data_IF_911018237015
#
_entry.id   IF_911018237015
#
_cell.length_a   1.000
_cell.length_b   1.000
_cell.length_c   1.000
_cell.angle_alpha   90.00
_cell.angle_beta   90.00
_cell.angle_gamma   90.00
#
_symmetry.space_group_name_H-M   'P 1'
#
loop_
_entity.id
_entity.type
_entity.pdbx_description
1 polymer ?
#
# COMPACT_ATOMS: atom_id res chain seq x y z
N UNK A 1 0.48 -15.36 13.94
CA UNK A 1 0.56 -15.81 12.62
C UNK A 1 2.06 -14.95 12.31
N UNK A 2 3.01 -16.04 11.77
CA UNK A 2 3.82 -15.32 11.51
C UNK A 2 4.30 -14.20 10.57
N UNK A 3 4.92 -13.03 10.38
CA UNK A 3 4.80 -11.92 9.21
C UNK A 3 5.66 -12.59 8.20
N UNK A 4 5.48 -12.10 6.88
CA UNK A 4 6.32 -12.71 5.66
C UNK A 4 7.78 -11.78 6.30
N UNK A 5 7.35 -10.16 6.52
CA UNK A 5 8.43 -8.97 6.46
C UNK A 5 7.79 -8.76 7.36
N UNK A 6 8.93 -8.07 8.50
CA UNK A 6 8.90 -7.52 9.79
C UNK A 6 8.97 -6.28 9.29
N UNK A 7 9.07 -4.84 9.97
CA UNK A 7 8.96 -3.37 9.61
C UNK A 7 10.59 -3.11 9.02
N UNK A 8 11.29 -3.47 10.13
CA UNK A 8 12.73 -3.66 9.38
C UNK A 8 13.15 -4.34 8.22
N UNK A 9 12.46 -5.11 7.88
CA UNK A 9 12.53 -5.61 6.64
C UNK A 9 11.79 -4.93 5.58
N UNK A 10 10.80 -4.48 5.42
CA UNK A 10 9.96 -3.66 4.89
C UNK A 10 10.87 -2.54 4.48
N UNK A 11 12.03 -2.08 5.63
CA UNK A 11 12.75 -0.78 5.21
C UNK A 11 13.87 -1.29 4.18
N UNK A 12 14.25 -2.49 4.13
CA UNK A 12 15.10 -2.40 3.26
C UNK A 12 14.77 -2.87 2.13
N UNK A 13 13.49 -2.96 1.78
CA UNK A 13 12.92 -2.70 0.48
C UNK A 13 12.42 -1.61 -0.12
N UNK A 14 12.01 -0.28 0.09
CA UNK A 14 11.25 0.39 0.16
C UNK A 14 12.08 1.84 1.13
N UNK A 15 12.07 2.79 0.27
CA UNK A 15 13.27 4.16 0.69
C UNK A 15 11.95 4.59 1.33
N UNK A 16 11.07 4.83 1.47
CA UNK A 16 10.34 5.35 2.43
C UNK A 16 10.29 5.46 4.39
N UNK A 17 10.58 6.74 4.59
CA UNK A 17 10.53 6.79 5.81
C UNK A 17 9.84 7.11 6.91
N UNK A 18 9.35 7.01 8.07
CA UNK A 18 8.99 8.20 9.39
C UNK A 18 9.51 9.72 8.55
N UNK A 19 8.08 10.19 8.85
CA UNK A 19 6.72 10.27 8.92
C UNK A 19 5.78 9.58 7.82
N UNK A 20 6.14 9.06 6.68
CA UNK A 20 5.71 8.74 5.54
C UNK A 20 5.98 7.29 5.57
N UNK A 21 6.34 6.38 5.77
CA UNK A 21 6.26 5.09 5.88
C UNK A 21 4.85 4.51 6.56
N UNK A 22 4.00 3.72 6.04
CA UNK A 22 3.02 3.48 5.86
C UNK A 22 2.64 2.38 6.00
N UNK A 23 3.76 1.07 5.79
CA UNK A 23 3.38 -0.44 5.85
C UNK A 23 3.92 -0.73 7.25
N UNK A 24 3.38 -1.52 7.95
CA UNK A 24 4.05 -1.70 9.45
C UNK A 24 4.45 -3.45 9.35
N UNK A 25 4.21 -4.07 8.33
CA UNK A 25 4.99 -5.34 8.23
C UNK A 25 3.44 -6.29 7.19
N UNK A 26 4.06 -7.31 6.32
CA UNK A 26 3.75 -7.96 5.55
C UNK A 26 3.33 -9.03 5.56
N UNK A 27 1.94 -9.66 5.61
CA UNK A 27 1.51 -10.89 5.64
C UNK A 27 1.66 -11.87 4.50
N UNK A 28 1.99 -11.53 3.63
CA UNK A 28 2.02 -12.43 2.62
C UNK A 28 2.09 -11.95 1.20
N UNK A 29 3.54 -12.58 0.37
CA UNK A 29 3.92 -11.88 -0.96
C UNK A 29 3.76 -13.11 -1.72
N UNK A 30 3.14 -13.37 -3.20
CA UNK A 30 3.17 -13.76 -3.89
C UNK A 30 4.06 -13.27 -5.24
N UNK A 31 5.12 -13.60 -5.33
CA UNK A 31 6.05 -13.18 -6.35
C UNK A 31 5.72 -12.93 -7.75
N UNK A 32 5.59 -11.59 -7.84
CA UNK A 32 4.79 -11.01 -9.76
C UNK A 32 3.37 -11.29 -9.62
N UNK A 33 2.60 -11.36 -8.38
CA UNK A 33 1.40 -11.63 -8.64
C UNK A 33 0.79 -10.81 -7.38
N UNK A 34 0.36 -10.37 -6.45
CA UNK A 34 -0.05 -10.61 -4.73
C UNK A 34 0.52 -9.78 -3.95
N UNK A 35 0.27 -9.38 -3.09
CA UNK A 35 1.09 -9.06 -1.45
C UNK A 35 -0.48 -9.00 -0.43
N UNK A 36 0.07 -9.22 0.36
CA UNK A 36 -1.26 -8.64 1.96
C UNK A 36 0.07 -8.14 2.84
N UNK A 37 -0.71 -7.24 3.17
CA UNK A 37 -0.04 -6.23 3.88
C UNK A 37 -0.97 -5.60 4.91
N UNK A 38 -0.01 -4.94 6.39
CA UNK A 38 -0.81 -4.57 7.27
C UNK A 38 -0.67 -3.22 7.64
N UNK A 39 -1.11 -1.88 7.66
CA UNK A 39 -0.91 -0.67 8.52
C UNK A 39 -1.94 -0.73 9.33
N UNK A 40 -1.59 -0.07 10.88
CA UNK A 40 -2.37 -0.22 12.14
C UNK A 40 -2.18 1.72 12.30
N UNK A 41 -3.63 1.85 12.30
CA UNK A 41 -3.24 3.30 12.03
C UNK A 41 -3.64 3.89 13.52
N UNK A 42 -2.77 5.07 13.92
CA UNK A 42 -2.71 5.06 15.20
C UNK A 42 -3.35 6.26 15.48
N UNK A 43 -3.23 7.28 16.81
CA UNK A 43 -3.65 8.37 17.28
C UNK A 43 -2.57 9.22 16.78
N UNK A 44 -0.98 8.68 17.12
CA UNK A 44 -0.16 9.74 16.59
C UNK A 44 0.51 9.57 15.22
N UNK A 45 -0.48 9.32 14.68
CA UNK A 45 0.26 9.70 13.67
C UNK A 45 -0.28 11.18 12.64
N UNK A 46 0.51 12.21 12.14
CA UNK A 46 1.31 13.55 11.77
C UNK A 46 -0.47 13.93 11.23
N UNK A 47 -1.12 13.07 10.59
CA UNK A 47 -2.51 13.74 10.11
C UNK A 47 -3.46 14.21 10.41
N UNK A 48 -3.25 13.50 11.66
CA UNK A 48 -4.66 13.81 12.15
C UNK A 48 -4.89 14.88 12.98
N UNK A 49 -3.69 15.48 13.27
CA UNK A 49 -3.64 16.83 13.89
C UNK A 49 -4.09 18.22 12.66
N UNK A 50 -4.19 18.10 11.29
CA UNK A 50 -4.87 18.40 10.37
C UNK A 50 -6.31 18.36 9.97
N UNK A 51 -6.59 17.06 9.90
CA UNK A 51 -7.35 16.53 8.84
C UNK A 51 -8.25 15.27 9.97
N UNK A 52 -9.35 15.76 10.11
CA UNK A 52 -9.72 17.21 11.03
C UNK A 52 -9.55 17.48 12.67
N UNK A 53 -9.26 18.48 13.58
CA UNK A 53 -9.08 18.32 14.85
C UNK A 53 -9.89 17.41 15.89
N UNK A 54 -11.19 18.01 15.01
CA UNK A 54 -12.41 17.71 15.82
C UNK A 54 -13.35 16.76 15.20
N UNK A 55 -12.75 16.13 13.89
CA UNK A 55 -13.73 14.89 13.11
C UNK A 55 -12.29 14.35 12.46
N UNK A 56 -11.11 13.66 13.60
CA UNK A 56 -10.24 13.09 12.69
C UNK A 56 -10.46 11.86 11.52
N UNK A 57 -9.87 11.71 10.99
CA UNK A 57 -9.71 10.55 9.89
C UNK A 57 -8.47 10.28 9.17
N UNK A 58 -8.53 9.50 8.73
CA UNK A 58 -7.18 9.22 7.81
C UNK A 58 -7.29 9.97 6.63
N UNK A 59 -6.52 10.91 5.63
CA UNK A 59 -7.21 11.45 4.70
C UNK A 59 -7.07 10.11 3.24
N UNK A 60 -7.93 10.33 2.44
CA UNK A 60 -7.85 8.89 1.33
C UNK A 60 -7.09 8.81 0.72
N UNK A 61 -6.58 10.27 0.08
CA UNK A 61 -5.15 10.08 -0.55
C UNK A 61 -3.93 9.41 -0.10
N UNK A 62 -3.80 9.43 1.33
CA UNK A 62 -2.80 8.46 2.09
C UNK A 62 -3.18 7.30 2.22
N UNK A 63 -4.40 6.59 1.93
CA UNK A 63 -4.98 5.29 1.82
C UNK A 63 -4.45 5.07 0.98
N UNK A 64 -4.48 5.98 -0.40
CA UNK A 64 -3.89 5.31 -1.58
C UNK A 64 -2.42 5.26 -1.80
N UNK A 65 -1.38 6.25 -0.54
CA UNK A 65 -0.34 5.88 -0.94
C UNK A 65 0.05 4.87 0.23
N UNK A 66 -0.76 4.54 0.88
CA UNK A 66 -0.34 3.27 1.74
C UNK A 66 -0.90 1.87 0.89
N UNK A 67 -1.81 1.68 -0.12
CA UNK A 67 -1.58 0.74 -0.88
C UNK A 67 -0.74 0.65 -1.96
N UNK A 68 0.25 1.87 -2.62
CA UNK A 68 0.83 2.28 -3.18
C UNK A 68 2.32 1.62 -2.56
N UNK A 69 2.64 2.03 -1.68
CA UNK A 69 3.59 1.23 -0.76
C UNK A 69 3.86 -0.50 -0.46
N UNK A 70 2.37 -0.95 -0.25
CA UNK A 70 2.55 -2.17 -0.74
C UNK A 70 2.71 -2.37 -1.68
N UNK A 71 2.19 -2.16 -3.15
CA UNK A 71 2.52 -2.61 -4.18
C UNK A 71 3.85 -2.00 -4.75
N UNK A 72 4.77 -1.18 -4.06
CA UNK A 72 6.15 -1.42 -4.33
C UNK A 72 6.84 -2.42 -3.58
N UNK A 73 6.29 -2.46 -3.07
CA UNK A 73 7.55 -3.96 -2.32
C UNK A 73 6.81 -5.19 -3.28
N UNK A 74 5.68 -5.43 -3.26
CA UNK A 74 5.54 -6.17 -4.22
C UNK A 74 6.73 -6.74 -4.88
N UNK A 75 6.61 -5.34 -6.28
CA UNK A 75 7.36 -5.41 -7.28
C UNK A 75 8.52 -5.58 -6.79
N UNK A 76 9.35 -4.97 -6.18
CA UNK A 76 10.73 -4.84 -5.61
C UNK A 76 11.31 -5.74 -5.12
N UNK A 77 9.89 -6.83 -4.57
CA UNK A 77 10.90 -8.48 -4.22
C UNK A 77 10.22 -9.03 -5.06
N UNK A 78 9.69 -9.41 -6.37
CA UNK A 78 9.19 -10.09 -7.35
C UNK A 78 10.58 -10.56 -8.16
N UNK A 79 10.45 -11.49 -8.03
CA UNK A 79 11.79 -11.92 -9.19
C UNK A 79 11.96 -11.60 -10.90
N UNK A 80 10.59 -11.27 -11.49
CA UNK A 80 10.90 -10.69 -12.60
C UNK A 80 11.09 -9.25 -12.99
N UNK A 81 10.96 -8.34 -11.41
CA UNK A 81 11.65 -7.48 -11.60
C UNK A 81 12.81 -7.09 -11.19
N UNK A 82 13.52 -8.25 -10.33
CA UNK A 82 14.95 -7.76 -9.71
C UNK A 82 15.42 -6.84 -10.39
N UNK A 83 16.53 -5.65 -9.67
CA UNK A 83 16.65 -4.71 -10.03
C UNK A 83 15.97 -3.28 -10.95
N UNK A 84 14.98 -3.66 -11.01
CA UNK A 84 14.45 -2.71 -11.36
C UNK A 84 13.69 -1.31 -10.57
N UNK A 85 12.87 -0.16 -11.26
CA UNK A 85 12.10 0.20 -10.32
C UNK A 85 11.01 0.48 -10.86
N UNK A 86 10.34 1.42 -9.68
CA UNK A 86 8.75 0.85 -10.31
C UNK A 86 7.90 2.52 -9.99
N UNK A 87 7.25 3.06 -11.30
CA UNK A 87 6.28 3.97 -10.46
C UNK A 87 5.02 3.75 -10.87
N UNK A 88 4.01 4.68 -10.16
CA UNK A 88 2.41 5.22 -10.34
C UNK A 88 2.52 5.52 -11.58
N UNK A 89 2.11 5.32 -12.65
CA UNK A 89 1.74 6.12 -13.90
C UNK A 89 0.03 6.45 -13.90
N UNK A 90 -0.74 5.80 -13.17
CA UNK A 90 -1.76 6.26 -13.10
C UNK A 90 -2.27 5.95 -11.74
N UNK A 91 -3.88 6.42 -11.79
CA UNK A 91 -4.91 5.86 -10.29
C UNK A 91 -6.17 6.02 -11.08
N UNK A 92 -6.77 4.95 -11.11
CA UNK A 92 -8.34 4.74 -12.05
C UNK A 92 -9.27 4.33 -10.99
N UNK A 93 -10.27 4.78 -11.07
CA UNK A 93 -11.28 4.10 -10.34
C UNK A 93 -11.39 3.85 -8.59
N UNK A 94 -10.92 4.98 -8.23
CA UNK A 94 -10.60 5.00 -6.68
C UNK A 94 -12.00 5.51 -6.02
N UNK A 95 -12.20 4.84 -4.44
CA UNK A 95 -13.37 4.68 -4.22
C UNK A 95 -13.43 4.93 -2.97
N UNK A 96 -13.86 5.71 -2.11
CA UNK A 96 -13.44 5.66 -0.34
C UNK A 96 -15.28 5.29 0.11
N UNK A 97 -14.86 4.29 0.52
CA UNK A 97 -16.46 3.65 0.65
C UNK A 97 -16.55 4.22 2.37
N UNK A 98 -15.55 3.99 3.21
CA UNK A 98 -16.06 4.66 4.82
C UNK A 98 -14.49 5.49 4.94
N UNK A 99 -14.97 5.82 6.19
CA UNK A 99 -13.84 6.39 6.58
C UNK A 99 -12.82 5.66 7.73
N UNK A 100 -11.21 5.83 7.76
CA UNK A 100 -10.84 5.25 8.64
C UNK A 100 -10.15 6.17 10.01
N UNK A 101 -9.98 5.59 10.80
CA UNK A 101 -10.04 6.71 12.40
C UNK A 101 -8.99 5.51 13.20
N UNK A 102 -8.39 6.32 13.73
CA UNK A 102 -7.41 5.86 14.65
C UNK A 102 -7.67 4.67 15.30
N UNK A 103 -6.85 3.70 15.60
CA UNK A 103 -7.56 2.18 16.48
C UNK A 103 -7.51 1.53 15.24
N UNK A 104 -8.26 1.73 14.01
CA UNK A 104 -8.49 1.09 13.08
C UNK A 104 -6.78 0.05 12.84
N UNK A 105 -7.45 -0.99 12.34
CA UNK A 105 -6.06 -2.16 11.40
C UNK A 105 -6.79 -1.94 9.96
N UNK A 106 -5.67 -1.67 8.78
CA UNK A 106 -5.98 -1.63 7.62
C UNK A 106 -5.65 -3.19 6.88
N UNK A 107 -6.43 -3.72 6.40
CA UNK A 107 -5.68 -5.03 5.61
C UNK A 107 -5.49 -4.26 4.11
N UNK A 108 -4.14 -4.53 3.49
CA UNK A 108 -3.87 -4.18 2.43
C UNK A 108 -3.40 -5.42 1.36
N UNK A 109 -4.57 -5.28 0.27
CA UNK A 109 -4.18 -5.88 -0.93
C UNK A 109 -4.00 -5.25 -2.34
N UNK A 110 -2.68 -5.69 -2.89
CA UNK A 110 -1.86 -5.35 -4.12
C UNK A 110 -2.13 -6.73 -4.88
N UNK A 111 -2.82 -6.15 -5.82
CA UNK A 111 -2.99 -7.57 -7.08
C UNK A 111 -2.36 -7.70 -8.50
N UNK A 112 -1.29 -7.61 -8.99
CA UNK A 112 -0.96 -7.36 -10.35
C UNK A 112 -2.00 -8.10 -11.21
N UNK A 113 -2.82 -7.60 -12.11
CA UNK A 113 -3.72 -8.20 -12.94
C UNK A 113 -3.37 -8.37 -13.95
N UNK A 114 -2.42 -7.84 -15.13
CA UNK A 114 -1.48 -7.44 -16.54
C UNK A 114 -0.58 -7.21 -15.86
N UNK A 115 0.39 -7.86 -16.81
CA UNK A 115 1.54 -6.77 -17.45
C UNK A 115 2.18 -6.91 -18.95
N UNK A 116 2.30 -6.07 -19.55
CA UNK A 116 3.06 -5.82 -20.71
C UNK A 116 4.01 -5.05 -20.92
N UNK A 117 4.97 -5.92 -21.33
CA UNK A 117 6.52 -5.29 -21.40
C UNK A 117 6.88 -4.69 -19.36
N UNK A 118 6.89 -3.20 -19.57
CA UNK A 118 6.99 -2.39 -18.54
C UNK A 118 5.99 -2.07 -17.56
N UNK A 119 4.98 -2.27 -18.56
CA UNK A 119 3.62 -1.65 -17.90
C UNK A 119 3.03 -2.66 -17.33
N UNK A 120 2.37 -2.45 -16.50
CA UNK A 120 0.94 -3.32 -15.44
C UNK A 120 0.39 -2.86 -14.92
N UNK A 121 -0.87 -3.31 -14.76
CA UNK A 121 -1.76 -2.41 -13.54
C UNK A 121 -2.60 -3.82 -13.13
N UNK A 122 -2.92 -3.38 -11.81
CA UNK A 122 -3.20 -3.86 -10.73
C UNK A 122 -4.59 -3.49 -9.42
N UNK A 123 -5.04 -4.03 -9.08
CA UNK A 123 -6.19 -4.00 -8.61
C UNK A 123 -5.86 -3.70 -6.79
N UNK A 124 -6.24 -2.66 -6.08
CA UNK A 124 -5.64 -2.73 -4.65
C UNK A 124 -6.71 -2.21 -4.19
N UNK A 125 -7.12 -3.16 -2.82
CA UNK A 125 -8.22 -2.67 -1.48
C UNK A 125 -7.24 -2.55 -0.13
N UNK A 126 -7.81 -1.60 0.80
CA UNK A 126 -7.61 -1.10 1.78
C UNK A 126 -9.37 -1.67 2.68
N UNK A 127 -8.96 -2.80 3.97
CA UNK A 127 -10.07 -2.84 4.43
C UNK A 127 -9.82 -2.86 5.94
N UNK A 128 -10.94 -2.56 6.78
CA UNK A 128 -10.94 -2.37 8.14
C UNK A 128 -12.46 -3.49 8.47
N UNK A 129 -11.71 -4.91 9.56
CA UNK A 129 -12.60 -5.74 9.58
C UNK A 129 -13.40 -6.04 8.83
N UNK A 130 -12.92 -6.57 7.42
CA UNK A 130 -13.05 -6.80 5.99
C UNK A 130 -14.23 -6.12 5.26
N UNK A 131 -14.47 -5.06 5.56
CA UNK A 131 -15.16 -4.30 4.89
C UNK A 131 -14.65 -3.10 4.03
N UNK A 132 -14.53 -2.71 2.96
CA UNK A 132 -13.67 -1.88 1.70
C UNK A 132 -13.68 -0.39 2.19
N UNK A 133 -12.76 -0.08 2.93
CA UNK A 133 -12.62 1.38 3.27
C UNK A 133 -12.10 2.35 2.24
N UNK A 134 -11.48 1.27 1.13
CA UNK A 134 -11.17 2.76 -0.21
C UNK A 134 -10.58 1.29 -0.77
N UNK A 135 -10.64 1.85 -2.57
CA UNK A 135 -9.93 0.68 -3.50
C UNK A 135 -9.55 1.78 -4.53
N UNK A 136 -9.12 0.86 -5.64
CA UNK A 136 -8.48 1.72 -6.83
C UNK A 136 -7.91 0.42 -7.61
N UNK A 137 -7.77 1.31 -8.92
CA UNK A 137 -6.90 0.00 -9.93
C UNK A 137 -5.60 1.27 -10.35
N UNK A 138 -4.45 0.90 -10.12
CA UNK A 138 -2.90 1.05 -10.31
C UNK A 138 -2.61 0.80 -11.94
N UNK A 139 -2.02 1.97 -12.59
CA UNK A 139 -0.77 1.11 -13.85
C UNK A 139 0.57 1.95 -12.87
N UNK A 140 1.47 0.92 -13.26
CA UNK A 140 2.64 1.24 -12.64
C UNK A 140 3.48 0.94 -14.02
N UNK A 141 4.67 1.31 -13.31
CA UNK A 141 5.84 1.37 -14.97
C UNK A 141 6.60 0.65 -14.33
N UNK A 142 7.67 -0.28 -15.05
CA UNK A 142 9.00 -0.47 -14.32
C UNK A 142 9.26 -0.63 -15.35
N UNK A 143 10.85 0.12 -14.83
CA UNK A 143 12.37 0.57 -15.54
C UNK A 143 13.28 0.31 -15.38
N UNK A 144 14.64 0.30 -15.71
CA UNK A 144 16.03 0.82 -15.14
C UNK A 144 15.84 1.97 -14.78
N UNK A 145 16.69 1.71 -13.24
CA UNK A 145 17.01 3.06 -13.03
C UNK A 145 18.43 3.60 -13.65
#
# INVERSE_FOLDING_TARGET
MEKFLTEEEVKKVIPNRYPILYIDYVDHIESGKKIIATKNVTINEDFFQGHFPDNPGMPGVLILETLAQAGSILILKSDEFQGKTAYIGGINKAKFRQKVLAGDTLNLSFEITKTKGSVGTAVAKATVEDKIAAECEFTFIVGDE
#
